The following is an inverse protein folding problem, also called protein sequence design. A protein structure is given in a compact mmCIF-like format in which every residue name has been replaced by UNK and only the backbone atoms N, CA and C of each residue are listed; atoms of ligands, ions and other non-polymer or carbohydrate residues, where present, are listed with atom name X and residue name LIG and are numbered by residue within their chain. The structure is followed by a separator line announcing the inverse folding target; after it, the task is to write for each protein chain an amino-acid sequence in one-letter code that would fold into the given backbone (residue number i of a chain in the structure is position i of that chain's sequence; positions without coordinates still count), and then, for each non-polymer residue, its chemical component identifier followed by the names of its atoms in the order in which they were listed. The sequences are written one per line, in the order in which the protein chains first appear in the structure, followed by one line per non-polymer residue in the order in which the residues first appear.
data_IF_878100341901
#
_entry.id   IF_878100341901
#
_cell.length_a   1.000
_cell.length_b   1.000
_cell.length_c   1.000
_cell.angle_alpha   90.00
_cell.angle_beta   90.00
_cell.angle_gamma   90.00
#
_symmetry.space_group_name_H-M   'P 1'
#
loop_
_entity.id
_entity.type
_entity.pdbx_description
1 polymer ?
#
# COMPACT_ATOMS: atom_id res chain seq x y z
N UNK A 1 -7.64 -11.26 9.81
CA UNK A 1 -6.96 -10.43 9.93
C UNK A 1 -7.43 -8.54 9.78
N UNK A 2 -7.01 -8.59 11.04
CA UNK A 2 -7.35 -7.01 10.65
C UNK A 2 -6.61 -5.91 9.65
N UNK A 3 -6.98 -4.63 8.64
CA UNK A 3 -6.27 -4.05 8.33
C UNK A 3 -5.09 -3.98 8.69
N UNK A 4 -3.87 -3.37 7.32
CA UNK A 4 -3.16 -2.82 7.54
C UNK A 4 -2.47 -2.32 6.94
N UNK A 5 -1.21 -1.58 6.83
CA UNK A 5 -0.68 -0.72 5.26
C UNK A 5 0.48 -0.81 4.63
N UNK A 6 0.68 -0.49 3.57
CA UNK A 6 1.88 -1.15 2.58
C UNK A 6 2.19 0.44 2.05
N UNK A 7 3.85 0.34 2.45
CA UNK A 7 4.31 1.50 1.72
C UNK A 7 4.74 1.49 0.56
N UNK A 8 3.48 1.16 -0.55
CA UNK A 8 3.89 0.46 -1.98
C UNK A 8 4.03 1.49 -3.09
N UNK A 9 3.92 2.85 -2.46
CA UNK A 9 4.13 4.21 -3.80
C UNK A 9 5.43 4.37 -4.64
N UNK A 10 5.53 5.26 -5.45
CA UNK A 10 6.25 5.33 -6.14
C UNK A 10 6.40 7.23 -5.38
N UNK A 11 7.74 7.58 -5.95
CA UNK A 11 8.20 9.23 -4.94
C UNK A 11 9.14 9.06 -4.16
N UNK A 12 9.09 10.24 -3.48
CA UNK A 12 9.92 10.45 -2.08
C UNK A 12 9.76 8.90 -1.17
N UNK A 13 10.27 8.19 -0.63
CA UNK A 13 10.08 7.81 0.60
C UNK A 13 9.77 8.17 1.49
N UNK A 14 8.66 7.61 2.38
CA UNK A 14 8.87 7.44 4.05
C UNK A 14 10.68 8.17 4.46
N UNK A 15 10.49 8.73 5.26
CA UNK A 15 12.02 9.51 6.41
C UNK A 15 11.85 7.80 7.39
N UNK A 16 13.06 7.52 7.75
CA UNK A 16 13.21 6.40 8.98
C UNK A 16 12.19 6.61 10.03
N UNK A 17 11.98 7.97 11.03
CA UNK A 17 11.21 8.75 11.58
C UNK A 17 10.04 8.44 11.28
N UNK A 18 9.41 8.91 10.32
CA UNK A 18 7.84 8.61 9.81
C UNK A 18 7.99 7.48 9.99
N UNK A 19 8.46 6.48 9.63
CA UNK A 19 7.95 4.66 9.53
C UNK A 19 7.88 4.31 10.92
N UNK A 20 8.82 4.75 11.60
CA UNK A 20 8.85 4.71 13.57
C UNK A 20 7.67 5.11 14.08
N UNK A 21 7.16 6.82 13.46
CA UNK A 21 6.13 6.77 14.32
C UNK A 21 5.05 6.71 13.73
N UNK A 22 4.66 5.80 12.85
CA UNK A 22 3.69 5.28 11.87
C UNK A 22 3.35 3.89 12.86
N UNK A 23 4.23 2.69 13.72
CA UNK A 23 4.07 1.88 14.74
C UNK A 23 3.12 2.28 15.80
N UNK A 24 2.93 3.44 16.22
CA UNK A 24 2.14 4.07 17.27
C UNK A 24 0.64 4.62 16.30
N UNK A 25 1.14 5.04 15.39
CA UNK A 25 -0.55 5.19 14.70
C UNK A 25 -1.12 3.92 14.45
N UNK A 26 -1.01 3.25 13.63
CA UNK A 26 -1.64 1.75 13.20
C UNK A 26 -1.56 1.04 14.49
N UNK A 27 -1.46 1.21 15.81
CA UNK A 27 -1.99 0.63 17.00
C UNK A 27 -2.98 1.52 17.20
N UNK A 28 -3.11 2.64 17.19
CA UNK A 28 -3.88 3.55 17.71
C UNK A 28 -5.10 3.46 16.81
N UNK A 29 -5.40 2.85 15.38
CA UNK A 29 -6.20 2.70 14.41
C UNK A 29 -6.90 1.15 14.77
N UNK A 30 -6.31 0.39 15.52
CA UNK A 30 -6.60 -1.31 15.43
C UNK A 30 -6.03 -1.36 13.90
N UNK A 31 -5.28 -1.53 13.13
CA UNK A 31 -4.44 -1.94 12.28
C UNK A 31 -3.33 -3.17 12.90
N UNK A 32 -3.47 -4.00 12.14
CA UNK A 32 -2.21 -5.28 12.44
C UNK A 32 -0.95 -5.64 11.95
N UNK A 33 -1.22 -4.76 10.97
CA UNK A 33 0.49 -5.02 9.91
C UNK A 33 1.04 -3.89 8.95
N UNK A 34 2.27 -3.74 8.97
CA UNK A 34 2.97 -2.99 7.90
C UNK A 34 3.64 -3.77 7.02
N UNK A 35 3.62 -3.30 5.68
CA UNK A 35 4.38 -3.87 4.66
C UNK A 35 5.49 -2.61 3.93
N UNK A 36 6.56 -3.14 3.97
CA UNK A 36 7.47 -1.98 3.43
C UNK A 36 7.91 -2.66 2.38
N UNK A 37 7.15 -1.63 0.99
CA UNK A 37 7.66 -1.71 -0.16
C UNK A 37 7.85 -0.82 -0.97
N UNK A 38 8.84 0.34 -0.56
CA UNK A 38 8.88 1.61 -1.04
C UNK A 38 9.11 1.40 -2.66
N UNK A 39 9.05 1.72 -3.61
CA UNK A 39 8.79 1.40 -5.03
C UNK A 39 10.41 2.15 -5.38
N UNK A 40 11.11 3.15 -4.52
CA UNK A 40 12.43 3.97 -4.50
C UNK A 40 13.42 2.46 -3.89
N UNK A 41 13.17 1.99 -3.03
CA UNK A 41 14.15 0.80 -2.69
C UNK A 41 14.57 -0.45 -3.75
N UNK A 42 15.65 0.46 -4.05
CA UNK A 42 16.12 -0.67 -5.16
C UNK A 42 16.42 -2.09 -4.93
N UNK A 43 17.40 -2.69 -3.43
CA UNK A 43 17.35 -3.76 -3.09
C UNK A 43 16.66 -4.57 -2.68
N UNK A 44 15.19 -4.08 -2.72
CA UNK A 44 13.84 -4.89 -2.95
C UNK A 44 13.42 -4.91 -4.49
N UNK A 45 13.83 -4.16 -5.64
CA UNK A 45 13.23 -4.36 -6.58
C UNK A 45 14.84 -4.04 -7.74
N UNK A 46 14.97 -3.01 -8.63
CA UNK A 46 15.57 -3.34 -9.38
C UNK A 46 17.11 -3.66 -9.16
N UNK A 47 17.98 -3.89 -8.16
CA UNK A 47 18.76 -4.20 -7.31
C UNK A 47 18.85 -5.61 -6.71
N UNK A 48 17.51 -6.37 -6.87
CA UNK A 48 17.40 -6.98 -5.73
C UNK A 48 18.16 -8.20 -5.35
N UNK A 49 19.12 -8.39 -6.45
CA UNK A 49 20.17 -9.39 -6.49
C UNK A 49 21.55 -9.03 -5.65
N UNK A 50 21.69 -7.61 -5.35
CA UNK A 50 23.03 -7.07 -4.52
C UNK A 50 22.12 -6.96 -2.92
N UNK A 51 23.18 -7.42 -1.99
CA UNK A 51 22.88 -7.15 -0.39
C UNK A 51 22.57 -6.13 -0.15
N UNK A 52 21.98 -5.78 1.12
CA UNK A 52 21.25 -4.73 1.13
C UNK A 52 23.01 -4.00 2.10
N UNK A 53 23.01 -2.78 1.68
CA UNK A 53 24.27 -1.73 2.52
C UNK A 53 23.42 -1.77 4.21
N UNK A 54 24.97 -1.83 5.09
CA UNK A 54 25.17 -2.75 6.03
C UNK A 54 24.33 -1.81 7.24
N UNK A 55 24.03 -0.22 6.81
CA UNK A 55 23.62 0.55 7.13
C UNK A 55 21.96 0.34 6.97
N UNK A 56 21.90 0.42 5.93
CA UNK A 56 20.38 0.17 5.37
C UNK A 56 19.53 -1.24 5.89
N UNK A 57 20.18 -2.91 6.41
CA UNK A 57 19.64 -3.37 6.74
C UNK A 57 19.92 -3.42 8.41
N UNK A 58 20.38 -2.39 8.97
CA UNK A 58 20.39 -2.30 10.42
C UNK A 58 18.99 -1.69 10.69
N UNK A 59 18.88 -0.49 9.45
CA UNK A 59 17.25 0.16 10.40
C UNK A 59 16.52 -0.27 10.13
N UNK A 60 16.40 -1.40 8.52
CA UNK A 60 15.10 -2.16 8.63
C UNK A 60 14.96 -3.15 9.85
N UNK A 61 15.95 -3.82 10.27
CA UNK A 61 16.26 -4.69 11.68
C UNK A 61 15.99 -3.82 12.58
N UNK A 62 16.28 -2.70 12.87
CA UNK A 62 15.30 -1.88 14.11
C UNK A 62 14.23 -1.41 13.48
N UNK A 63 13.57 -1.44 12.84
CA UNK A 63 12.12 -1.11 11.97
C UNK A 63 11.35 -2.36 12.23
N UNK A 64 11.53 -3.19 12.22
CA UNK A 64 11.09 -4.88 12.03
C UNK A 64 10.88 -4.87 13.92
N UNK A 65 11.89 -4.47 14.91
CA UNK A 65 11.92 -5.15 16.00
C UNK A 65 10.75 -3.45 16.65
N UNK A 66 10.55 -2.64 16.08
CA UNK A 66 9.90 -1.64 16.46
C UNK A 66 8.52 -2.06 16.80
N UNK A 67 8.19 -2.67 15.16
CA UNK A 67 6.60 -3.21 14.92
C UNK A 67 6.25 -4.41 16.07
N UNK A 68 7.41 -5.29 15.97
CA UNK A 68 7.13 -6.35 16.53
C UNK A 68 6.72 -5.91 18.58
N UNK A 69 7.66 -5.29 19.02
CA UNK A 69 7.01 -4.39 20.46
C UNK A 69 5.79 -3.68 20.32
N UNK A 70 5.50 -3.57 19.67
CA UNK A 70 4.08 -2.85 19.66
C UNK A 70 2.54 -4.08 18.98
N UNK A 71 3.32 -5.25 18.79
CA UNK A 71 2.41 -6.06 18.71
C UNK A 71 1.62 -6.46 16.79
N UNK A 72 2.68 -5.45 16.39
CA UNK A 72 2.14 -5.04 14.71
C UNK A 72 3.05 -6.18 14.05
N UNK A 73 2.73 -6.76 13.15
CA UNK A 73 3.08 -7.94 12.07
C UNK A 73 3.87 -6.77 11.27
N UNK A 74 5.15 -7.33 10.70
CA UNK A 74 5.83 -6.64 9.76
C UNK A 74 6.46 -7.44 8.70
N UNK A 75 6.45 -6.86 7.66
CA UNK A 75 6.60 -7.32 6.46
C UNK A 75 7.17 -6.35 5.27
N UNK A 76 7.91 -7.18 4.18
CA UNK A 76 8.47 -6.86 3.33
C UNK A 76 8.25 -7.35 1.64
N UNK A 77 7.98 -6.09 0.86
CA UNK A 77 8.16 -6.48 -0.51
C UNK A 77 8.67 -6.58 -1.03
N UNK A 78 9.16 -7.99 -1.98
CA UNK A 78 10.46 -8.68 -2.68
C UNK A 78 9.63 -8.44 -4.34
N UNK A 79 9.86 -7.19 -5.18
CA UNK A 79 9.86 -7.26 -6.14
C UNK A 79 11.01 -7.82 -7.20
N UNK A 80 11.11 -9.11 -7.93
CA UNK A 80 11.67 -9.39 -8.54
C UNK A 80 12.35 -9.08 -9.91
N UNK A 81 12.27 -7.84 -9.95
CA UNK A 81 12.65 -7.57 -11.53
C UNK A 81 13.50 -8.39 -12.61
N UNK A 82 12.95 -8.59 -13.61
CA UNK A 82 12.78 -9.30 -14.59
C UNK A 82 13.66 -10.71 -14.24
N UNK A 83 12.79 -11.12 -13.02
CA UNK A 83 13.03 -12.78 -12.40
C UNK A 83 12.50 -13.99 -13.50
N UNK A 84 11.40 -13.44 -14.12
CA UNK A 84 10.51 -14.14 -14.91
C UNK A 84 10.93 -14.03 -16.28
N UNK A 85 12.16 -13.32 -16.46
CA UNK A 85 12.90 -13.42 -17.82
C UNK A 85 13.11 -14.90 -18.34
N UNK A 86 14.25 -15.30 -16.83
CA UNK A 86 14.84 -16.81 -16.85
C UNK A 86 14.93 -17.02 -15.36
N UNK A 87 13.76 -17.69 -15.43
CA UNK A 87 13.80 -18.63 -13.67
C UNK A 87 14.87 -19.86 -13.49
N UNK A 88 15.89 -19.37 -14.14
CA UNK A 88 17.14 -20.78 -13.98
C UNK A 88 17.72 -20.68 -12.64
N UNK A 89 18.63 -21.60 -12.51
CA UNK A 89 19.54 -22.14 -11.16
C UNK A 89 20.04 -20.81 -10.70
N UNK A 90 20.85 -19.75 -11.62
CA UNK A 90 21.53 -18.69 -11.40
C UNK A 90 20.95 -17.83 -10.43
N UNK A 91 19.59 -17.45 -11.18
CA UNK A 91 18.27 -16.61 -10.64
C UNK A 91 17.27 -17.37 -8.94
N UNK A 92 17.31 -18.54 -9.26
CA UNK A 92 17.16 -19.46 -7.59
C UNK A 92 17.75 -19.40 -6.68
N UNK A 93 19.76 -19.06 -7.28
CA UNK A 93 20.25 -18.81 -5.71
C UNK A 93 20.07 -17.41 -5.47
N UNK A 94 20.05 -16.34 -6.64
CA UNK A 94 20.31 -15.27 -5.51
C UNK A 94 18.91 -14.59 -4.84
N UNK A 95 17.46 -15.53 -5.62
CA UNK A 95 16.63 -15.78 -4.34
C UNK A 95 16.56 -16.36 -3.33
N UNK A 96 16.96 -17.14 -3.05
CA UNK A 96 17.90 -17.89 -1.73
C UNK A 96 18.68 -17.02 -0.76
N UNK A 97 19.74 -16.69 -1.57
CA UNK A 97 20.35 -15.60 -0.79
C UNK A 97 19.82 -14.11 -0.24
N UNK A 98 19.12 -13.66 -1.13
CA UNK A 98 17.81 -12.60 -0.67
C UNK A 98 16.91 -12.88 0.40
N UNK A 99 16.07 -14.38 0.60
CA UNK A 99 15.70 -14.51 1.72
C UNK A 99 16.33 -15.05 3.05
N UNK A 100 17.46 -15.26 3.12
CA UNK A 100 18.20 -15.59 3.73
C UNK A 100 18.49 -13.96 4.67
N UNK A 101 18.93 -12.93 3.54
CA UNK A 101 19.11 -11.79 4.12
C UNK A 101 17.22 -10.93 4.69
N UNK A 102 16.51 -11.39 3.85
CA UNK A 102 15.09 -11.13 4.77
C UNK A 102 15.22 -11.77 6.05
N UNK A 103 14.93 -13.04 5.98
CA UNK A 103 15.31 -13.97 6.91
C UNK A 103 15.76 -13.12 8.89
N UNK A 104 17.10 -12.67 8.49
CA UNK A 104 17.41 -11.79 9.67
C UNK A 104 16.78 -10.66 9.84
N UNK A 105 15.96 -10.27 8.71
CA UNK A 105 14.90 -8.84 9.65
C UNK A 105 13.66 -9.29 9.93
N UNK A 106 13.51 -10.82 10.05
CA UNK A 106 12.41 -11.56 11.07
C UNK A 106 10.64 -11.39 10.14
N UNK A 107 10.70 -10.96 9.13
CA UNK A 107 9.55 -10.79 8.63
C UNK A 107 8.38 -11.68 8.82
N UNK A 108 7.18 -11.09 9.01
CA UNK A 108 5.74 -12.28 9.17
C UNK A 108 4.80 -12.17 8.06
N UNK A 109 5.78 -11.41 7.07
CA UNK A 109 4.88 -11.57 5.39
C UNK A 109 6.02 -11.21 4.88
N UNK A 110 6.16 -12.35 3.74
CA UNK A 110 6.80 -11.63 2.26
C UNK A 110 5.74 -11.52 1.38
N UNK A 111 5.88 -10.35 0.93
CA UNK A 111 4.65 -10.19 -0.03
C UNK A 111 5.73 -9.83 -1.72
N UNK A 112 5.31 -11.06 -2.56
CA UNK A 112 6.10 -11.17 -3.80
C UNK A 112 5.54 -10.29 -4.82
N UNK A 113 6.06 -9.25 -5.36
CA UNK A 113 5.41 -8.39 -6.23
C UNK A 113 6.11 -8.47 -7.92
N UNK A 114 4.74 -8.53 -8.40
CA UNK A 114 5.06 -8.47 -9.97
C UNK A 114 4.33 -7.35 -10.67
N UNK A 115 3.76 -6.21 -9.53
CA UNK A 115 3.37 -5.25 -10.52
C UNK A 115 4.43 -4.56 -11.08
N UNK A 116 3.84 -3.31 -11.73
CA UNK A 116 4.83 -3.16 -12.87
C UNK A 116 5.78 -3.58 -13.53
N UNK A 117 6.15 -4.71 -13.81
CA UNK A 117 6.76 -5.13 -14.74
C UNK A 117 5.78 -5.47 -16.39
N UNK A 118 6.61 -5.99 -17.53
CA UNK A 118 5.76 -6.22 -18.83
C UNK A 118 5.80 -7.86 -18.58
N UNK A 119 4.19 -7.55 -19.00
CA UNK A 119 3.30 -9.34 -18.85
C UNK A 119 3.05 -9.80 -20.26
N UNK A 120 3.35 -9.01 -21.50
CA UNK A 120 3.27 -9.52 -22.20
C UNK A 120 4.10 -10.70 -23.07
N UNK A 121 4.64 -11.38 -21.89
CA UNK A 121 5.44 -12.71 -22.57
C UNK A 121 4.64 -13.94 -22.31
N UNK A 122 5.08 -14.74 -23.38
CA UNK A 122 4.63 -16.06 -23.13
C UNK A 122 5.17 -17.08 -21.75
N UNK A 123 3.94 -17.78 -21.28
CA UNK A 123 3.70 -18.70 -20.22
C UNK A 123 4.40 -17.37 -18.76
N UNK A 124 3.60 -16.15 -18.26
CA UNK A 124 4.52 -15.24 -17.90
C UNK A 124 3.45 -15.95 -16.29
N UNK A 125 2.13 -16.19 -16.61
CA UNK A 125 1.30 -16.87 -15.11
C UNK A 125 2.41 -18.16 -14.47
N UNK A 126 3.20 -18.97 -15.59
CA UNK A 126 3.46 -20.53 -14.67
C UNK A 126 4.80 -19.57 -14.38
N UNK A 127 5.61 -18.92 -14.86
CA UNK A 127 6.90 -18.57 -14.29
C UNK A 127 6.66 -17.84 -12.84
N UNK A 128 5.66 -16.66 -12.61
CA UNK A 128 5.01 -15.95 -11.39
C UNK A 128 5.14 -17.10 -10.45
N UNK A 129 4.08 -18.41 -11.02
CA UNK A 129 3.43 -19.48 -10.20
C UNK A 129 4.67 -20.08 -9.30
N UNK A 130 5.86 -20.38 -10.59
CA UNK A 130 6.93 -21.44 -9.72
C UNK A 130 7.55 -20.39 -8.90
N UNK A 131 8.05 -19.31 -9.36
CA UNK A 131 8.81 -18.43 -8.98
C UNK A 131 8.29 -18.22 -7.25
N UNK A 132 6.93 -18.01 -7.30
CA UNK A 132 6.36 -17.92 -5.94
C UNK A 132 6.37 -19.29 -5.15
N UNK A 133 6.12 -20.17 -5.72
CA UNK A 133 6.32 -21.61 -4.70
C UNK A 133 7.65 -21.35 -4.28
N UNK A 134 8.95 -21.49 -5.23
CA UNK A 134 10.80 -21.52 -4.65
C UNK A 134 10.49 -20.91 -3.79
N UNK A 135 9.70 -19.99 -3.59
CA UNK A 135 9.79 -18.32 -2.78
C UNK A 135 9.18 -19.02 -1.24
N UNK A 136 8.11 -19.80 -1.31
CA UNK A 136 7.22 -20.18 -0.82
C UNK A 136 8.24 -21.20 0.09
N UNK A 137 8.95 -22.33 -0.37
CA UNK A 137 9.30 -23.47 0.32
C UNK A 137 10.66 -22.77 0.98
N UNK A 138 11.51 -21.64 0.71
CA UNK A 138 11.93 -20.78 0.93
C UNK A 138 12.17 -19.78 1.80
N UNK A 139 11.22 -19.71 2.26
CA UNK A 139 10.55 -17.86 3.06
C UNK A 139 10.36 -18.47 4.99
N UNK A 140 11.02 -19.88 5.22
CA UNK A 140 10.66 -20.38 6.91
C UNK A 140 9.22 -20.21 6.73
N UNK A 141 8.94 -19.33 7.71
CA UNK A 141 7.56 -19.40 8.33
C UNK A 141 6.83 -18.10 7.97
N UNK A 142 7.25 -17.48 7.42
CA UNK A 142 6.59 -15.84 6.24
C UNK A 142 5.47 -16.38 5.87
N UNK A 143 4.41 -15.46 6.20
CA UNK A 143 3.30 -15.90 5.35
C UNK A 143 3.74 -14.85 3.90
N UNK A 144 3.20 -15.66 3.15
CA UNK A 144 2.94 -15.26 1.06
C UNK A 144 1.94 -14.62 1.06
N UNK A 145 1.95 -13.44 0.29
CA UNK A 145 1.23 -12.53 -0.32
C UNK A 145 1.79 -12.31 -2.02
N UNK A 146 0.73 -12.32 -2.65
CA UNK A 146 1.71 -12.44 -4.20
C UNK A 146 0.64 -11.65 -4.92
N UNK A 147 1.40 -10.31 -5.52
CA UNK A 147 0.64 -9.79 -6.26
C UNK A 147 1.00 -9.89 -8.22
N UNK A 148 0.16 -10.48 -8.79
CA UNK A 148 0.21 -10.85 -10.41
C UNK A 148 0.79 -9.20 -10.87
N UNK A 149 1.11 -9.59 -11.95
CA UNK A 149 1.34 -8.43 -12.65
C UNK A 149 0.03 -7.58 -13.51
N UNK A 150 -1.05 -8.26 -13.56
CA UNK A 150 -2.37 -7.57 -13.48
C UNK A 150 -2.92 -8.01 -12.37
N UNK A 151 -3.27 -6.89 -11.69
CA UNK A 151 -4.05 -6.80 -10.03
C UNK A 151 -5.03 -6.17 -10.10
N UNK A 152 -5.99 -6.08 -11.18
CA UNK A 152 -6.79 -4.83 -11.41
C UNK A 152 -7.31 -5.55 -12.59
N UNK A 153 -8.77 -5.19 -13.07
CA UNK A 153 -9.29 -5.10 -14.63
C UNK A 153 -9.09 -3.98 -15.23
N UNK A 154 -8.05 -2.23 -14.79
CA UNK A 154 -8.10 -1.70 -15.67
C UNK A 154 -7.08 -1.46 -17.18
N UNK A 155 -7.42 -1.56 -18.01
CA UNK A 155 -6.76 -1.34 -19.03
C UNK A 155 -5.63 -0.52 -18.98
N UNK A 156 -5.41 0.54 -18.35
CA UNK A 156 -3.85 1.39 -17.71
C UNK A 156 -2.74 0.01 -17.64
N UNK A 157 -3.30 -1.32 -17.20
CA UNK A 157 -2.25 -2.06 -16.79
C UNK A 157 -1.98 -2.80 -17.93
N UNK A 158 -2.79 -3.13 -18.85
CA UNK A 158 -2.78 -3.06 -20.29
C UNK A 158 -1.72 -2.53 -21.33
N UNK A 159 -2.13 -0.99 -21.38
CA UNK A 159 -1.52 -0.57 -21.44
C UNK A 159 0.21 0.38 -21.25
N UNK A 160 0.48 -0.04 -20.37
CA UNK A 160 1.97 0.43 -19.56
C UNK A 160 2.76 -1.09 -19.61
N UNK A 161 2.08 -2.28 -19.69
CA UNK A 161 2.44 -3.15 -19.49
C UNK A 161 2.81 -4.57 -20.37
N UNK A 162 1.50 -4.13 -21.72
CA UNK A 162 1.31 -5.01 -22.25
C UNK A 162 0.70 -5.70 -22.57
N UNK A 163 -0.65 -6.18 -23.40
CA UNK A 163 -1.77 -6.78 -23.24
C UNK A 163 -1.93 -8.08 -22.53
N UNK A 164 -2.96 -8.15 -21.34
CA UNK A 164 -3.01 -9.48 -20.66
C UNK A 164 -3.11 -11.18 -21.27
N UNK A 165 -2.23 -11.79 -21.56
CA UNK A 165 -2.47 -13.14 -22.02
C UNK A 165 -4.01 -13.39 -21.31
N UNK A 166 -4.47 -14.11 -22.68
CA UNK A 166 -5.70 -14.91 -21.99
C UNK A 166 -5.54 -15.92 -21.31
N UNK A 167 -6.26 -16.04 -19.72
CA UNK A 167 -6.69 -17.03 -18.92
C UNK A 167 -5.47 -16.95 -17.85
N UNK A 168 -4.95 -15.74 -17.91
CA UNK A 168 -3.94 -15.59 -16.82
C UNK A 168 -3.86 -15.37 -15.78
N UNK A 169 -5.27 -14.81 -14.92
CA UNK A 169 -5.91 -14.62 -13.57
C UNK A 169 -6.67 -16.22 -13.10
N UNK A 170 -6.84 -16.94 -14.35
CA UNK A 170 -7.52 -17.90 -14.44
C UNK A 170 -6.61 -19.45 -13.96
N UNK A 171 -5.42 -19.52 -14.51
CA UNK A 171 -4.01 -20.06 -14.28
C UNK A 171 -3.78 -19.68 -12.96
N UNK A 172 -3.59 -18.48 -12.64
CA UNK A 172 -2.47 -18.48 -11.50
C UNK A 172 -3.65 -18.83 -10.27
N UNK A 173 -4.99 -18.49 -10.41
CA UNK A 173 -5.66 -19.07 -9.34
C UNK A 173 -5.98 -20.64 -9.31
N UNK A 174 -5.88 -21.01 -10.34
CA UNK A 174 -5.71 -22.80 -10.79
C UNK A 174 -4.89 -23.17 -10.06
N UNK A 175 -3.26 -22.83 -10.18
CA UNK A 175 -2.01 -23.29 -10.13
C UNK A 175 -0.98 -22.79 -8.80
N UNK A 176 -2.00 -21.56 -8.44
CA UNK A 176 -0.93 -21.47 -7.23
C UNK A 176 -1.20 -21.86 -6.26
N UNK A 177 -0.50 -21.81 -4.95
CA UNK A 177 -0.40 -22.93 -3.74
C UNK A 177 -1.48 -22.09 -2.89
N UNK A 178 -2.82 -23.09 -2.47
CA UNK A 178 -3.95 -22.20 -1.58
C UNK A 178 -3.76 -21.70 -0.21
N UNK A 179 -2.27 -21.75 0.65
CA UNK A 179 -1.92 -21.44 1.57
C UNK A 179 -1.14 -19.58 0.68
N UNK A 180 -1.07 -19.34 -0.22
CA UNK A 180 -1.13 -17.89 -0.88
C UNK A 180 -1.80 -17.48 -1.10
N UNK A 181 -1.99 -16.08 -0.25
CA UNK A 181 -3.00 -15.09 -0.76
C UNK A 181 -2.72 -14.35 -2.34
N UNK A 182 -3.70 -13.74 -2.75
CA UNK A 182 -3.42 -13.00 -4.05
C UNK A 182 -3.80 -11.64 -3.91
N UNK A 183 -3.39 -10.55 -3.63
CA UNK A 183 -3.30 -9.73 -4.01
C UNK A 183 -4.16 -9.03 -5.28
N UNK A 184 -5.06 -7.97 -4.86
CA UNK A 184 -6.12 -7.89 -6.05
C UNK A 184 -6.20 -5.63 -5.20
N UNK A 185 -6.49 -4.94 -6.46
CA UNK A 185 -7.03 -3.84 -6.16
C UNK A 185 -7.94 -3.08 -6.15
N UNK A 186 -9.00 -3.78 -6.68
CA UNK A 186 -10.56 -4.04 -7.26
C UNK A 186 -10.76 -3.91 -8.92
N UNK A 187 -11.36 -3.04 -9.13
CA UNK A 187 -12.05 -2.94 -10.75
C UNK A 187 -10.94 -1.63 -11.74
N UNK A 188 -10.66 -1.59 -10.41
CA UNK A 188 -9.29 -0.28 -11.34
C UNK A 188 -7.88 -0.35 -10.58
N UNK A 189 -6.57 0.29 -10.83
CA UNK A 189 -6.16 0.44 -10.08
C UNK A 189 -5.77 0.87 -9.14
N UNK A 190 -6.52 1.84 -9.04
CA UNK A 190 -7.36 3.44 -7.83
C UNK A 190 -8.28 2.87 -8.03
N UNK A 191 -9.48 2.43 -7.53
CA UNK A 191 -10.97 2.28 -7.60
C UNK A 191 -11.96 2.97 -6.61
N UNK A 192 -12.73 3.87 -7.30
CA UNK A 192 -13.76 4.51 -6.72
C UNK A 192 -14.59 3.58 -5.43
N UNK A 193 -14.74 2.34 -6.30
CA UNK A 193 -15.82 1.30 -4.91
C UNK A 193 -15.21 0.30 -5.49
N UNK A 194 -15.11 -0.68 -4.23
CA UNK A 194 -14.62 -2.35 -4.19
C UNK A 194 -16.21 -2.98 -3.69
N UNK A 195 -16.75 -3.61 -4.59
CA UNK A 195 -18.60 -4.62 -3.83
C UNK A 195 -17.93 -5.64 -3.53
N UNK A 196 -19.42 -6.54 -2.94
CA UNK A 196 -19.25 -7.77 -2.61
C UNK A 196 -19.21 -7.92 -3.83
N UNK A 197 -20.30 -7.95 -4.65
CA UNK A 197 -20.55 -8.93 -5.99
C UNK A 197 -19.51 -8.82 -6.97
N UNK A 198 -18.37 -7.82 -6.59
CA UNK A 198 -16.76 -8.10 -7.72
C UNK A 198 -16.04 -8.84 -7.00
N UNK A 199 -16.03 -9.05 -5.77
CA UNK A 199 -15.04 -9.53 -4.74
C UNK A 199 -15.82 -11.41 -4.66
N UNK A 200 -17.36 -11.60 -4.90
CA UNK A 200 -17.40 -13.01 -5.15
C UNK A 200 -17.27 -12.95 -6.61
N UNK A 201 -16.89 -12.24 -8.00
CA UNK A 201 -16.71 -12.69 -9.09
C UNK A 201 -15.57 -13.11 -8.89
N UNK A 202 -14.36 -11.82 -8.34
CA UNK A 202 -13.20 -12.81 -8.25
C UNK A 202 -12.75 -13.85 -7.57
N UNK A 203 -13.68 -14.27 -6.58
CA UNK A 203 -13.18 -15.85 -5.88
C UNK A 203 -13.31 -16.69 -6.72
N UNK A 204 -14.59 -16.41 -7.77
CA UNK A 204 -14.57 -17.26 -8.69
C UNK A 204 -12.90 -17.62 -10.14
N UNK A 205 -12.31 -17.02 -9.79
CA UNK A 205 -11.41 -16.56 -10.89
C UNK A 205 -9.90 -16.89 -10.52
N UNK A 206 -9.86 -16.41 -8.96
CA UNK A 206 -8.64 -16.31 -8.21
C UNK A 206 -8.80 -17.61 -7.10
N UNK A 207 -9.74 -18.75 -7.06
CA UNK A 207 -10.35 -20.11 -6.43
C UNK A 207 -10.19 -19.99 -4.64
N UNK A 208 -9.66 -18.45 -4.61
CA UNK A 208 -9.84 -17.95 -3.30
C UNK A 208 -10.18 -16.61 -2.70
N UNK A 209 -10.00 -15.83 -1.78
CA UNK A 209 -10.66 -14.72 -1.27
C UNK A 209 -9.50 -13.57 -1.37
N UNK A 210 -9.76 -12.06 -2.56
CA UNK A 210 -8.54 -11.51 -2.88
C UNK A 210 -8.21 -10.61 -1.43
N UNK A 211 -6.84 -10.62 -1.63
CA UNK A 211 -6.46 -10.09 -0.49
C UNK A 211 -6.39 -8.08 -1.18
N UNK A 212 -7.15 -7.52 -0.41
CA UNK A 212 -7.21 -6.12 -0.72
C UNK A 212 -5.86 -5.28 -0.60
N UNK A 213 -5.21 -4.80 -2.23
CA UNK A 213 -4.28 -3.48 -1.93
C UNK A 213 -5.18 -2.26 -2.22
N UNK A 214 -5.19 -1.36 -1.28
CA UNK A 214 -6.62 -0.03 -1.58
C UNK A 214 -5.22 0.84 -2.48
N UNK A 215 -5.60 1.31 -3.43
CA UNK A 215 -5.04 2.69 -3.65
C UNK A 215 -5.48 4.06 -3.29
N UNK A 216 -7.10 3.83 -3.12
CA UNK A 216 -7.75 5.25 -2.58
C UNK A 216 -7.73 6.40 -2.50
N UNK A 217 -6.41 6.33 -1.47
CA UNK A 217 -5.86 7.47 -1.42
C UNK A 217 -3.93 7.41 -1.69
N UNK A 218 -3.45 6.95 -2.53
CA UNK A 218 -2.18 7.04 -3.07
C UNK A 218 -1.75 8.16 -4.26
N UNK A 219 -1.01 8.94 -3.82
CA UNK A 219 -1.22 10.16 -4.87
C UNK A 219 0.60 10.50 -5.58
N UNK A 220 0.95 9.06 -5.87
CA UNK A 220 2.45 9.07 -6.56
C UNK A 220 2.07 9.10 -7.86
N UNK A 221 1.08 8.77 -8.34
CA UNK A 221 0.85 8.64 -10.12
C UNK A 221 0.68 10.41 -10.32
N UNK A 222 1.32 10.54 -11.75
CA UNK A 222 1.73 11.51 -12.38
C UNK A 222 0.62 12.60 -12.49
N UNK A 223 -1.26 12.26 -12.36
CA UNK A 223 -2.39 12.51 -12.66
C UNK A 223 -2.43 13.28 -10.78
N UNK A 224 -1.93 12.41 -9.97
CA UNK A 224 -2.25 12.86 -8.59
C UNK A 224 -1.54 12.69 -7.88
N UNK A 225 0.05 13.71 -7.74
CA UNK A 225 0.96 13.69 -7.25
C UNK A 225 0.80 15.56 -6.86
N UNK A 226 -0.02 15.71 -7.70
CA UNK A 226 -0.39 17.72 -7.50
C UNK A 226 -1.32 17.73 -6.65
N UNK A 227 -2.79 16.39 -5.70
CA UNK A 227 -3.55 16.35 -5.22
C UNK A 227 -2.62 15.96 -3.31
N UNK A 228 -3.62 16.44 -2.50
CA UNK A 228 -3.71 15.80 -1.59
C UNK A 228 -4.73 14.90 -1.17
N UNK A 229 -5.20 13.59 -0.82
CA UNK A 229 -6.29 12.75 -0.35
C UNK A 229 -6.81 12.97 0.67
N UNK A 230 -6.70 14.10 1.10
CA UNK A 230 -7.38 14.71 3.01
C UNK A 230 -8.82 14.83 2.34
N UNK A 231 -9.80 13.39 2.54
CA UNK A 231 -10.92 13.01 2.12
C UNK A 231 -11.47 12.05 3.06
N UNK A 232 -12.64 11.79 3.37
CA UNK A 232 -12.93 10.33 3.85
C UNK A 232 -13.13 9.55 2.53
N UNK A 233 -12.50 8.08 3.36
CA UNK A 233 -12.24 6.89 3.20
C UNK A 233 -14.21 6.40 2.63
N UNK A 234 -14.31 5.82 1.15
CA UNK A 234 -16.02 5.54 0.92
C UNK A 234 -16.05 4.47 0.23
N UNK A 235 -16.86 3.72 -0.20
CA UNK A 235 -17.35 2.40 -1.01
C UNK A 235 -16.34 1.34 -0.74
N UNK A 236 -16.32 1.10 0.84
CA UNK A 236 -15.75 -0.07 0.97
C UNK A 236 -16.36 -0.64 1.90
N UNK A 237 -17.33 -0.77 2.35
CA UNK A 237 -18.91 -1.21 2.94
C UNK A 237 -18.30 -2.45 3.97
N UNK A 238 -18.53 -2.36 5.08
CA UNK A 238 -18.01 -3.44 6.29
C UNK A 238 -17.86 -4.54 5.64
N UNK A 239 -19.10 -4.94 5.31
CA UNK A 239 -19.43 -6.51 4.59
C UNK A 239 -18.54 -7.30 4.03
N UNK A 240 -17.26 -6.20 3.27
CA UNK A 240 -16.78 -6.60 1.99
C UNK A 240 -15.14 -7.30 2.80
N UNK A 241 -15.16 -7.46 4.20
CA UNK A 241 -14.61 -8.02 5.14
C UNK A 241 -14.79 -9.12 5.19
N UNK A 242 -15.61 -9.67 5.05
CA UNK A 242 -16.38 -11.27 5.11
C UNK A 242 -15.54 -12.16 3.46
N UNK A 243 -15.77 -11.40 2.79
CA UNK A 243 -15.08 -11.82 1.04
C UNK A 243 -13.43 -11.71 0.87
N UNK A 244 -12.79 -11.04 1.51
CA UNK A 244 -11.73 -10.85 1.28
C UNK A 244 -10.99 -11.85 2.17
N UNK A 245 -9.27 -12.24 1.95
CA UNK A 245 -8.45 -12.58 2.75
C UNK A 245 -7.85 -11.65 3.79
N UNK A 246 -7.34 -10.31 3.14
CA UNK A 246 -6.36 -9.24 4.23
C UNK A 246 -7.34 -8.06 3.30
N UNK A 247 -6.63 -7.15 3.93
CA UNK A 247 -7.09 -5.76 3.25
C UNK A 247 -6.04 -4.43 3.81
N UNK A 248 -5.13 -4.02 3.07
CA UNK A 248 -4.52 -2.76 3.08
C UNK A 248 -4.30 -2.00 2.05
N UNK A 249 -4.12 -0.36 2.90
CA UNK A 249 -4.05 0.38 2.05
C UNK A 249 -2.85 1.26 1.81
N UNK A 250 -2.59 1.56 0.72
CA UNK A 250 -1.51 2.37 -0.02
C UNK A 250 -1.86 4.01 0.82
N UNK A 251 -0.67 4.45 1.36
CA UNK A 251 -0.81 5.94 1.63
C UNK A 251 -0.60 6.77 0.79
N UNK A 252 -0.38 8.08 1.19
CA UNK A 252 -0.05 9.28 0.25
C UNK A 252 1.75 8.91 0.74
N UNK A 253 2.43 9.63 -0.31
CA UNK A 253 3.67 10.01 0.18
C UNK A 253 4.10 10.99 1.49
N UNK A 254 2.82 11.62 1.48
CA UNK A 254 2.96 12.62 2.72
C UNK A 254 2.52 11.50 3.98
N UNK A 255 3.34 10.93 4.66
CA UNK A 255 3.36 10.19 6.14
C UNK A 255 2.07 11.02 6.98
N UNK A 256 2.33 11.93 7.50
CA UNK A 256 1.03 12.65 8.45
C UNK A 256 0.18 12.84 8.08
N UNK A 257 -0.15 13.55 7.17
CA UNK A 257 -1.56 14.05 6.07
C UNK A 257 -1.89 12.36 6.03
N UNK A 258 -1.55 11.28 5.40
CA UNK A 258 -1.99 10.24 5.22
C UNK A 258 -3.00 9.81 6.43
N UNK A 259 -2.69 10.04 8.01
CA UNK A 259 -3.40 9.44 8.70
C UNK A 259 -4.62 10.17 8.87
N UNK A 260 -5.17 11.44 8.26
CA UNK A 260 -6.58 11.80 8.55
C UNK A 260 -7.44 10.73 7.31
N UNK A 261 -7.11 10.57 6.24
CA UNK A 261 -7.77 9.43 5.46
C UNK A 261 -8.01 8.21 6.52
N UNK A 262 -6.60 7.60 6.57
CA UNK A 262 -6.55 6.46 7.48
C UNK A 262 -7.31 6.38 8.95
N UNK A 263 -7.45 7.24 9.34
CA UNK A 263 -8.62 7.24 10.45
C UNK A 263 -10.43 7.01 9.76
N UNK A 264 -10.54 7.55 9.27
CA UNK A 264 -11.98 7.43 8.43
C UNK A 264 -11.80 6.14 7.74
N UNK A 265 -10.58 5.60 7.24
CA UNK A 265 -10.73 3.92 6.65
C UNK A 265 -11.34 3.17 7.73
N UNK A 266 -10.57 3.23 9.14
CA UNK A 266 -10.61 2.66 10.09
C UNK A 266 -12.06 2.68 10.71
N UNK A 267 -12.76 3.68 10.45
CA UNK A 267 -14.28 4.17 10.74
C UNK A 267 -14.82 3.38 10.21
N UNK A 268 -14.99 3.71 8.53
CA UNK A 268 -15.50 2.62 7.56
C UNK A 268 -15.47 1.20 7.43
N UNK A 269 -14.42 0.44 7.96
CA UNK A 269 -14.17 -0.90 7.90
C UNK A 269 -14.64 -1.24 9.51
N UNK A 270 -14.85 -0.38 10.53
CA UNK A 270 -15.25 -0.82 11.58
C UNK A 270 -14.25 -1.39 12.58
N UNK A 271 -13.01 -0.96 12.26
CA UNK A 271 -11.39 -1.56 13.15
C UNK A 271 -11.87 -0.63 14.61
N UNK A 272 -11.67 0.66 14.64
CA UNK A 272 -12.15 1.35 16.03
C UNK A 272 -12.99 1.08 16.98
N UNK A 273 -14.17 0.98 16.56
CA UNK A 273 -15.41 0.19 17.56
C UNK A 273 -16.22 -0.32 16.79
N UNK A 274 -16.67 -1.63 16.73
CA UNK A 274 -17.20 -2.67 16.21
C UNK A 274 -18.52 -2.21 16.05
N UNK A 275 -19.58 -1.98 17.66
CA UNK A 275 -20.31 -0.97 17.99
C UNK A 275 -20.60 0.18 17.77
N UNK A 276 -20.34 1.41 16.88
CA UNK A 276 -20.29 2.34 16.52
C UNK A 276 -21.34 2.50 15.49
N UNK A 277 -22.32 3.56 15.93
CA UNK A 277 -22.89 3.80 14.76
C UNK A 277 -22.65 4.02 13.12
N UNK A 278 -23.78 3.51 12.19
CA UNK A 278 -23.23 3.54 10.73
C UNK A 278 -22.55 5.01 10.38
N UNK A 279 -21.18 4.38 9.50
CA UNK A 279 -20.47 5.60 9.50
C UNK A 279 -20.82 6.46 8.63
N UNK A 280 -20.78 7.71 9.64
CA UNK A 280 -20.37 9.15 8.56
C UNK A 280 -19.23 9.69 8.19
N UNK A 281 -18.92 9.97 6.83
CA UNK A 281 -17.95 10.33 6.52
C UNK A 281 -17.75 11.31 6.54
N UNK A 282 -18.49 12.51 6.58
CA UNK A 282 -18.49 13.94 6.96
C UNK A 282 -18.04 14.37 8.27
N UNK A 283 -18.72 13.52 9.35
CA UNK A 283 -18.01 13.57 10.71
C UNK A 283 -17.03 12.88 11.12
N UNK A 284 -16.87 11.61 10.58
CA UNK A 284 -15.87 10.73 10.36
C UNK A 284 -14.46 11.99 9.72
N UNK A 285 -14.19 12.73 8.86
CA UNK A 285 -13.56 13.34 7.97
C UNK A 285 -12.96 14.65 9.40
N UNK A 286 -14.24 15.59 9.90
CA UNK A 286 -13.77 16.12 10.43
C UNK A 286 -13.35 15.95 12.03
N UNK A 287 -13.20 14.67 12.54
CA UNK A 287 -12.60 14.51 13.54
C UNK A 287 -11.23 13.97 13.40
N UNK A 288 -11.49 13.17 12.01
CA UNK A 288 -9.60 13.01 11.64
C UNK A 288 -9.05 13.92 11.60
N UNK A 289 -9.60 15.19 11.11
CA UNK A 289 -8.66 16.41 11.27
C UNK A 289 -8.62 16.87 12.28
N UNK A 290 -9.34 17.16 13.20
CA UNK A 290 -9.38 17.41 14.43
C UNK A 290 -8.23 16.72 14.96
N UNK A 291 -8.33 15.68 15.13
CA UNK A 291 -7.10 14.59 15.87
C UNK A 291 -5.60 14.60 15.21
N UNK A 292 -5.27 14.84 14.35
CA UNK A 292 -4.40 15.18 13.44
C UNK A 292 -3.99 15.94 13.53
N UNK A 293 -4.79 17.19 13.04
CA UNK A 293 -3.73 18.94 13.09
C UNK A 293 -4.10 19.86 14.29
N UNK A 294 -5.07 19.26 15.23
CA UNK A 294 -5.40 19.66 17.02
C UNK A 294 -6.65 21.05 16.52
N UNK A 295 -7.45 20.70 17.53
CA UNK A 295 -8.79 22.12 17.93
C UNK A 295 -8.54 23.10 16.87
N UNK A 296 -7.26 23.93 17.51
CA UNK A 296 -6.58 25.11 16.81
C UNK A 296 -6.80 25.14 15.64
N UNK A 297 -6.78 24.11 14.42
CA UNK A 297 -6.12 24.41 13.19
C UNK A 297 -7.40 23.37 12.66
N UNK A 298 -8.21 22.63 13.03
CA UNK A 298 -8.78 21.83 12.62
C UNK A 298 -9.70 22.12 10.99
N UNK A 299 -10.73 23.37 11.59
CA UNK A 299 -11.91 24.31 11.10
C UNK A 299 -10.94 24.92 9.61
N UNK A 300 -9.80 25.05 9.78
CA UNK A 300 -9.26 25.75 8.49
C UNK A 300 -8.30 24.61 7.89
N UNK A 301 -7.84 23.52 8.29
CA UNK A 301 -7.12 22.60 7.57
C UNK A 301 -8.81 22.07 6.10
N UNK A 302 -9.79 21.79 7.37
CA UNK A 302 -10.89 20.95 6.99
C UNK A 302 -11.64 21.83 5.84
N UNK A 303 -11.69 23.40 5.80
CA UNK A 303 -12.04 24.60 4.50
C UNK A 303 -11.06 24.13 3.80
N UNK A 304 -9.68 23.95 3.77
CA UNK A 304 -8.67 23.71 2.54
C UNK A 304 -9.19 22.28 2.09
N UNK A 305 -9.91 21.33 2.78
CA UNK A 305 -9.77 19.93 1.80
C UNK A 305 -10.44 19.91 0.49
N UNK A 306 -11.04 21.04 -0.32
CA UNK A 306 -11.25 21.48 -1.48
C UNK A 306 -10.05 21.53 -2.12
N UNK A 307 -9.67 22.59 -1.93
CA UNK A 307 -8.35 22.77 -2.73
C UNK A 307 -7.09 21.60 -2.55
N UNK A 308 -7.30 20.96 -1.71
CA UNK A 308 -6.20 20.16 -1.18
C UNK A 308 -6.77 18.84 -2.44
N UNK A 309 -8.02 18.48 -2.59
CA UNK A 309 -8.57 17.54 -3.70
C UNK A 309 -8.39 18.10 -5.20
N UNK A 310 -8.44 19.32 -5.26
CA UNK A 310 -8.72 19.66 -6.69
C UNK A 310 -7.09 19.55 -7.34
N UNK A 311 -5.69 19.72 -6.13
CA UNK A 311 -4.60 19.78 -6.69
C UNK A 311 -4.01 20.98 -6.64
N UNK A 312 -2.93 21.46 -6.58
CA UNK A 312 -1.88 22.60 -5.96
C UNK A 312 -1.92 23.31 -7.91
N UNK A 313 -2.10 22.50 -8.67
CA UNK A 313 -2.34 23.40 -9.71
C UNK A 313 -3.63 24.26 -9.67
N UNK A 314 -5.11 23.67 -9.49
CA UNK A 314 -6.25 24.70 -9.60
C UNK A 314 -6.50 25.41 -8.38
N UNK A 315 -5.32 25.51 -7.69
CA UNK A 315 -5.85 26.38 -6.31
C UNK A 315 -5.21 27.56 -7.06
N UNK A 316 -6.02 28.93 -7.26
CA UNK A 316 -5.74 30.40 -7.04
C UNK A 316 -4.85 30.50 -6.39
N UNK A 317 -3.54 31.68 -6.98
CA UNK A 317 -2.56 32.14 -6.31
C UNK A 317 -2.48 32.98 -5.12
N UNK A 318 -3.68 34.04 -4.63
CA UNK A 318 -4.20 34.48 -3.77
C UNK A 318 -4.72 33.13 -2.96
N UNK A 319 -4.81 32.24 -3.22
CA UNK A 319 -5.56 31.65 -1.60
C UNK A 319 -4.01 30.20 -1.76
N UNK A 320 -3.52 30.61 -2.58
CA UNK A 320 -2.22 29.79 -2.06
C UNK A 320 -1.32 30.54 -0.82
N UNK A 321 -1.17 31.85 -1.76
CA UNK A 321 -0.37 32.88 -0.54
C UNK A 321 -1.14 32.88 1.12
N UNK A 322 -2.01 32.90 0.83
CA UNK A 322 -3.00 33.09 2.27
C UNK A 322 -3.04 31.22 2.96
N UNK A 323 -2.69 30.31 2.27
CA UNK A 323 -2.25 28.72 2.91
C UNK A 323 -1.22 28.78 2.92
N UNK A 324 0.31 29.28 2.52
CA UNK A 324 1.68 29.67 2.50
C UNK A 324 1.88 30.19 3.93
N UNK A 325 1.29 31.62 4.13
CA UNK A 325 1.28 32.62 5.12
C UNK A 325 0.51 31.37 6.41
N UNK A 326 -0.64 30.41 6.75
CA UNK A 326 -1.07 30.05 7.99
C UNK A 326 -0.60 28.84 8.07
N UNK A 327 0.16 28.30 7.21
CA UNK A 327 0.87 26.50 7.25
C UNK A 327 2.22 27.28 8.24
N UNK A 328 2.81 28.19 7.49
CA UNK A 328 4.39 28.68 7.63
C UNK A 328 4.50 29.09 8.94
N UNK A 329 3.43 29.48 9.83
CA UNK A 329 3.06 29.95 11.25
C UNK A 329 2.77 28.35 11.81
N UNK A 330 2.56 27.08 11.74
CA UNK A 330 2.73 26.19 12.46
C UNK A 330 3.64 24.90 12.40
N UNK A 331 4.23 24.95 13.41
CA UNK A 331 5.57 24.22 13.31
C UNK A 331 5.49 22.67 13.49
N UNK A 332 4.57 22.15 12.90
CA UNK A 332 4.19 20.69 13.06
C UNK A 332 4.15 19.96 11.51
N UNK A 333 4.99 18.55 12.06
CA UNK A 333 5.04 17.98 10.34
C UNK A 333 4.39 17.95 9.32
N UNK A 334 2.91 17.60 9.73
CA UNK A 334 1.88 17.74 8.63
C UNK A 334 1.32 19.30 8.38
N UNK A 335 1.97 20.12 8.85
CA UNK A 335 1.77 21.33 8.18
C UNK A 335 2.73 21.56 7.36
N UNK A 336 4.29 21.25 7.30
CA UNK A 336 5.04 20.76 6.87
C UNK A 336 5.07 20.37 5.35
N UNK A 337 4.46 19.40 5.23
CA UNK A 337 3.91 18.40 4.26
C UNK A 337 2.93 19.70 3.16
N UNK A 338 2.01 20.49 3.75
CA UNK A 338 1.45 20.78 3.15
C UNK A 338 1.90 22.08 2.15
N UNK A 339 2.80 22.45 3.25
CA UNK A 339 3.74 23.63 2.14
C UNK A 339 5.20 22.73 1.12
N UNK A 340 5.21 21.89 1.90
CA UNK A 340 6.45 21.39 0.54
C UNK A 340 5.32 21.05 -0.97
N UNK A 341 3.97 20.71 -0.49
CA UNK A 341 3.18 20.43 -1.68
C UNK A 341 2.66 21.67 -2.01
N UNK A 342 2.36 22.65 -1.82
CA UNK A 342 2.02 24.54 -2.45
C UNK A 342 3.28 24.42 -3.31
N UNK A 343 4.61 24.26 -2.76
CA UNK A 343 5.31 24.47 -3.92
C UNK A 343 5.96 23.29 -5.67
N UNK A 344 4.96 22.24 -5.36
CA UNK A 344 5.15 21.50 -5.99
C UNK A 344 4.94 20.96 -7.34
#
# INVERSE_FOLDING_TARGET
MQPGIVEGFYGKPWTWEERINYADFIRSINFDFYIYAPKADKYLRENWRKPFPLNEARKLEQLSGIYHKKGIKWGAGLSLFNAYISFDSSVKLKIKEKLNELSSLNPDIIAVLFDDMRGDTENIAETQVGIVHFILENAGRSKIIFCPTYYSFDSILDDFFGQRPRGYLEYIGDNLDPGVDIIWTGPKVRSESITVEHLEKMYEILKRKPFIWDNYIANDGKEHRKHLYIKPFKNRERDILKHIAGFMVNPMNQAYLSRIPLLTAADELGTRCLSAPQYNPENSIKEAVRKICGNRYADRVYDYTKDFLAGVNAVPERRKTEMEKFFSSIKEKWALEILEWLKA
#
